data_IF_695749677011
#
_entry.id   IF_695749677011
#
_cell.length_a   1.000
_cell.length_b   1.000
_cell.length_c   1.000
_cell.angle_alpha   90.00
_cell.angle_beta   90.00
_cell.angle_gamma   90.00
#
_symmetry.space_group_name_H-M   'P 1'
#
loop_
_entity.id
_entity.type
_entity.pdbx_description
1 polymer ?
#
# COMPACT_ATOMS: atom_id res chain seq x y z
N UNK A 1 -5.10 5.75 -8.44
CA UNK A 1 -6.36 5.50 -8.85
C UNK A 1 -6.72 4.21 -8.41
N UNK A 2 -6.22 2.95 -8.91
CA UNK A 2 -6.98 1.90 -9.11
C UNK A 2 -7.22 1.16 -7.26
N UNK A 3 -5.50 1.05 -6.47
CA UNK A 3 -5.58 0.87 -5.35
C UNK A 3 -6.82 1.86 -4.68
N UNK A 4 -6.81 3.07 -5.23
CA UNK A 4 -7.98 3.37 -3.92
C UNK A 4 -9.19 3.10 -4.04
N UNK A 5 -9.57 3.09 -5.11
CA UNK A 5 -10.68 2.59 -5.36
C UNK A 5 -10.86 0.95 -4.78
N UNK A 6 -10.42 0.36 -5.25
CA UNK A 6 -10.35 -1.44 -4.52
C UNK A 6 -10.38 -0.88 -2.91
N UNK A 7 -9.63 -0.10 -2.33
CA UNK A 7 -9.94 -0.39 -0.83
C UNK A 7 -11.00 0.62 -0.66
N UNK A 8 -11.66 1.59 -1.18
CA UNK A 8 -12.82 1.91 -0.72
C UNK A 8 -13.92 1.17 -0.92
N UNK A 9 -14.21 0.22 -1.86
CA UNK A 9 -14.87 -0.13 -2.12
C UNK A 9 -15.01 -1.69 -0.98
N UNK A 10 -14.05 -2.22 -0.80
CA UNK A 10 -13.28 -3.22 0.65
C UNK A 10 -14.16 -2.26 2.01
N UNK A 11 -13.41 -0.72 2.02
CA UNK A 11 -14.67 0.27 3.28
C UNK A 11 -16.30 -0.23 3.15
N UNK A 12 -16.49 -0.13 1.91
CA UNK A 12 -18.10 0.07 2.03
C UNK A 12 -18.52 -1.55 1.71
N UNK A 13 -18.04 -2.51 1.46
CA UNK A 13 -18.43 -3.97 1.82
C UNK A 13 -18.45 -4.04 3.25
N UNK A 14 -17.45 -3.37 4.09
CA UNK A 14 -17.51 -3.91 5.52
C UNK A 14 -18.67 -2.76 6.49
N UNK A 15 -19.01 -2.35 5.71
CA UNK A 15 -20.02 -1.45 6.41
C UNK A 15 -21.16 -1.70 6.80
N UNK A 16 -22.16 -2.54 5.78
CA UNK A 16 -22.86 -3.34 6.43
C UNK A 16 -23.24 -4.44 7.47
N UNK A 17 -21.86 -4.82 7.80
CA UNK A 17 -21.31 -5.80 9.09
C UNK A 17 -21.17 -5.29 10.41
N UNK A 18 -21.69 -3.84 10.44
CA UNK A 18 -21.90 -3.37 11.63
C UNK A 18 -23.56 -2.77 12.11
N UNK A 19 -24.04 -3.24 10.73
CA UNK A 19 -25.16 -2.66 11.03
C UNK A 19 -26.30 -4.32 11.14
N UNK A 20 -25.80 -5.64 9.86
CA UNK A 20 -26.11 -6.61 10.79
C UNK A 20 -25.64 -7.90 11.03
N UNK A 21 -26.44 -8.63 11.77
CA UNK A 21 -25.91 -9.52 12.72
C UNK A 21 -26.35 -11.48 11.76
N UNK A 22 -26.80 -11.07 10.48
CA UNK A 22 -27.14 -12.38 9.77
C UNK A 22 -25.71 -12.82 9.06
N UNK A 23 -25.91 -13.99 9.63
CA UNK A 23 -24.38 -14.76 8.92
C UNK A 23 -24.06 -14.59 7.52
N UNK A 24 -25.28 -15.23 6.81
CA UNK A 24 -25.11 -15.18 5.09
C UNK A 24 -24.74 -13.80 4.29
N UNK A 25 -25.37 -12.59 5.52
CA UNK A 25 -24.80 -11.35 4.47
C UNK A 25 -23.58 -11.15 4.94
N UNK A 26 -23.22 -11.81 6.38
CA UNK A 26 -21.96 -11.01 7.01
C UNK A 26 -20.90 -11.72 5.95
N UNK A 27 -20.92 -13.17 5.23
CA UNK A 27 -20.10 -13.87 4.81
C UNK A 27 -19.65 -13.06 3.13
N UNK A 28 -21.01 -12.89 3.15
CA UNK A 28 -20.78 -12.34 1.52
C UNK A 28 -20.60 -11.25 1.60
N UNK A 29 -20.57 -10.51 2.30
CA UNK A 29 -20.05 -9.20 2.62
C UNK A 29 -18.21 -9.15 2.98
N UNK A 30 -17.81 -9.81 3.82
CA UNK A 30 -16.45 -10.43 4.14
C UNK A 30 -15.83 -11.10 2.67
N UNK A 31 -16.22 -11.61 1.78
CA UNK A 31 -16.07 -12.42 0.36
C UNK A 31 -15.44 -11.56 -0.55
N UNK A 32 -16.75 -10.34 -0.32
CA UNK A 32 -16.39 -9.44 -1.35
C UNK A 32 -15.58 -8.11 -1.00
N UNK A 33 -15.37 -8.19 -0.07
CA UNK A 33 -14.57 -7.13 1.01
C UNK A 33 -12.95 -7.85 0.45
N UNK A 34 -13.02 -8.75 0.90
CA UNK A 34 -11.63 -9.52 0.67
C UNK A 34 -11.00 -9.62 -1.02
N UNK A 35 -12.50 -9.74 -1.93
CA UNK A 35 -12.01 -10.23 -2.94
C UNK A 35 -11.13 -8.54 -3.65
N UNK A 36 -11.85 -7.31 -3.37
CA UNK A 36 -11.27 -6.48 -3.64
C UNK A 36 -9.56 -6.17 -2.90
N UNK A 37 -9.76 -6.55 -1.85
CA UNK A 37 -8.24 -5.83 -0.68
C UNK A 37 -7.65 -7.19 -1.88
N UNK A 38 -7.32 -8.41 -1.96
CA UNK A 38 -6.58 -9.31 -2.88
C UNK A 38 -6.39 -8.63 -4.06
N UNK A 39 -7.00 -7.95 -5.22
CA UNK A 39 -6.56 -7.17 -5.99
C UNK A 39 -5.63 -6.14 -6.00
N UNK A 40 -5.84 -5.61 -4.72
CA UNK A 40 -4.83 -4.18 -4.58
C UNK A 40 -3.07 -4.85 -4.00
N UNK A 41 -2.94 -6.19 -3.83
CA UNK A 41 -1.95 -6.59 -3.30
C UNK A 41 -0.57 -6.40 -4.44
N UNK A 42 -1.24 -7.01 -5.85
CA UNK A 42 -0.04 -6.54 -7.34
C UNK A 42 0.00 -5.34 -7.15
N UNK A 43 -0.14 -4.25 -7.32
CA UNK A 43 -0.05 -3.17 -7.82
C UNK A 43 0.71 -2.43 -6.98
N UNK A 44 0.30 -3.08 -5.01
CA UNK A 44 1.85 -2.13 -4.31
C UNK A 44 2.81 -2.94 -4.49
N UNK A 45 3.21 -4.30 -5.02
CA UNK A 45 4.27 -4.65 -5.40
C UNK A 45 4.87 -3.97 -6.78
N UNK A 46 3.79 -3.48 -7.57
CA UNK A 46 4.63 -2.70 -8.52
C UNK A 46 5.45 -1.64 -8.83
N UNK A 47 4.66 -0.94 -7.43
CA UNK A 47 4.96 0.86 -7.17
C UNK A 47 6.30 0.68 -6.49
N UNK A 48 7.10 -0.28 -5.83
CA UNK A 48 8.63 0.42 -5.36
C UNK A 48 9.56 -0.14 -6.74
N UNK A 49 8.75 -0.79 -7.73
CA UNK A 49 9.61 -1.17 -8.86
C UNK A 49 9.62 -0.61 -9.59
N UNK A 50 8.27 0.63 -10.58
CA UNK A 50 8.39 1.62 -11.06
C UNK A 50 8.75 3.03 -10.97
N UNK A 51 8.71 3.55 -9.00
CA UNK A 51 9.30 4.46 -8.36
C UNK A 51 11.06 4.70 -8.51
N UNK A 52 11.57 3.35 -8.15
CA UNK A 52 12.99 3.54 -8.13
C UNK A 52 13.50 1.95 -8.44
N UNK A 53 14.24 1.76 -9.92
CA UNK A 53 14.44 0.82 -10.22
C UNK A 53 15.85 0.52 -9.81
N UNK A 54 16.49 0.97 -9.63
CA UNK A 54 18.20 1.05 -8.95
C UNK A 54 18.01 0.70 -7.91
N UNK A 55 16.82 0.73 -6.82
CA UNK A 55 16.83 0.64 -5.32
C UNK A 55 15.52 -0.12 -4.90
N UNK A 56 14.96 -1.16 -6.10
CA UNK A 56 13.41 -1.38 -5.74
C UNK A 56 13.98 -2.42 -5.06
N UNK A 57 15.15 -3.13 -4.52
CA UNK A 57 15.29 -4.02 -3.63
C UNK A 57 15.11 -3.68 -2.19
N UNK A 58 15.59 -2.20 -2.08
CA UNK A 58 15.31 -1.70 -0.58
C UNK A 58 13.96 -1.03 -0.11
N UNK A 59 13.31 -0.55 -1.16
CA UNK A 59 12.19 -0.42 -1.05
C UNK A 59 11.05 -1.53 -0.95
N UNK A 60 11.61 -2.70 -1.71
CA UNK A 60 10.63 -3.51 -0.66
C UNK A 60 11.25 -4.16 -0.06
N UNK A 61 12.51 -3.86 0.48
CA UNK A 61 12.30 -4.54 2.13
C UNK A 61 11.69 -4.04 2.98
N UNK A 62 11.70 -2.10 2.76
CA UNK A 62 10.87 -1.10 3.63
C UNK A 62 9.39 -2.20 3.82
N UNK A 63 8.54 -2.14 2.34
CA UNK A 63 7.35 -2.95 2.57
C UNK A 63 7.45 -4.04 3.01
N UNK A 64 8.33 -4.98 3.15
CA UNK A 64 7.90 -6.14 3.75
C UNK A 64 8.27 -6.01 5.20
N UNK A 65 8.94 -5.00 5.75
CA UNK A 65 9.05 -4.83 7.42
C UNK A 65 7.93 -4.02 7.73
N UNK A 66 6.95 -3.27 7.12
CA UNK A 66 5.70 -2.76 7.26
C UNK A 66 4.86 -4.06 7.67
N UNK A 67 4.98 -4.71 6.75
CA UNK A 67 3.88 -6.22 6.66
C UNK A 67 4.32 -6.75 7.92
N UNK A 68 5.84 -7.38 8.08
CA UNK A 68 6.36 -8.05 8.89
C UNK A 68 5.56 -7.59 10.38
N UNK A 69 6.25 -6.07 10.88
CA UNK A 69 5.16 -5.47 12.17
C UNK A 69 3.84 -5.06 12.19
N UNK A 70 2.78 -5.18 11.07
CA UNK A 70 1.72 -5.04 11.13
C UNK A 70 1.11 -6.67 11.13
N UNK A 71 1.91 -7.60 11.17
CA UNK A 71 1.53 -9.23 11.33
C UNK A 71 1.30 -9.23 12.64
N UNK A 72 2.79 -8.87 13.34
CA UNK A 72 2.74 -8.90 14.53
C UNK A 72 1.87 -8.10 16.05
N UNK A 73 1.33 -6.95 15.58
CA UNK A 73 0.55 -6.19 15.90
C UNK A 73 -0.62 -6.47 15.71
N UNK A 74 -1.37 -6.97 15.04
CA UNK A 74 -2.85 -7.14 14.61
C UNK A 74 -3.22 -8.39 15.14
N UNK A 75 -2.61 -9.15 15.69
CA UNK A 75 -3.21 -10.60 17.00
C UNK A 75 -3.32 -9.91 18.33
N UNK A 76 -1.91 -8.81 18.58
CA UNK A 76 -2.02 -8.30 20.05
C UNK A 76 -3.27 -7.44 20.42
N UNK A 77 -3.47 -6.46 19.24
CA UNK A 77 -4.54 -5.36 19.03
C UNK A 77 -5.43 -5.59 19.19
N UNK A 78 -6.24 -6.54 18.16
CA UNK A 78 -7.48 -7.78 18.17
C UNK A 78 -7.51 -7.96 20.02
N UNK A 79 -6.49 -9.28 20.02
CA UNK A 79 -6.94 -9.95 21.51
C UNK A 79 -7.30 -9.06 22.65
N UNK A 80 -6.65 -7.49 23.06
CA UNK A 80 -6.74 -6.82 23.93
C UNK A 80 -8.17 -6.19 23.87
N UNK A 81 -8.51 -5.74 22.24
CA UNK A 81 -10.09 -5.35 21.41
C UNK A 81 -10.79 -6.44 22.35
N UNK A 82 -10.69 -7.50 22.10
CA UNK A 82 -11.45 -8.30 22.52
C UNK A 82 -11.69 -8.73 24.12
N UNK A 83 -10.49 -8.89 24.77
CA UNK A 83 -10.63 -9.06 26.20
C UNK A 83 -10.92 -7.85 27.24
N UNK A 84 -10.88 -6.27 26.63
CA UNK A 84 -11.42 -5.23 27.65
C UNK A 84 -12.86 -5.44 27.45
N UNK A 85 -13.35 -5.12 25.96
CA UNK A 85 -15.03 -5.02 25.53
C UNK A 85 -16.04 -6.03 25.58
N UNK A 86 -15.26 -7.39 25.34
CA UNK A 86 -16.40 -8.40 25.01
C UNK A 86 -16.73 -8.49 23.79
N UNK A 87 -16.72 -7.25 22.98
CA UNK A 87 -17.48 -6.91 21.74
C UNK A 87 -16.64 -7.39 20.94
N UNK A 88 -17.47 -8.33 19.57
CA UNK A 88 -16.53 -9.12 18.77
C UNK A 88 -16.63 -8.35 17.52
N UNK A 89 -17.43 -7.03 17.53
CA UNK A 89 -17.47 -6.11 16.89
C UNK A 89 -16.35 -4.62 16.26
N UNK A 90 -15.54 -4.81 17.78
CA UNK A 90 -14.50 -3.98 17.78
C UNK A 90 -13.52 -4.09 16.90
N UNK A 91 -12.81 -4.98 16.59
CA UNK A 91 -11.96 -5.26 16.06
C UNK A 91 -12.27 -5.17 14.03
N UNK A 92 -13.65 -5.07 13.60
CA UNK A 92 -14.01 -4.75 12.43
C UNK A 92 -13.34 -3.55 12.40
N UNK A 93 -14.50 -2.35 13.62
CA UNK A 93 -14.50 -1.38 13.09
C UNK A 93 -12.84 -0.78 13.13
N UNK A 94 -11.51 -1.39 13.78
CA UNK A 94 -10.30 -1.23 13.91
C UNK A 94 -9.78 -1.22 12.39
N UNK A 95 -10.43 -2.06 11.82
CA UNK A 95 -9.84 -2.77 10.63
C UNK A 95 -10.56 -1.76 9.32
N UNK A 96 -11.97 -1.48 9.58
CA UNK A 96 -12.19 -0.01 8.59
C UNK A 96 -11.99 0.92 9.00
N UNK A 97 -11.64 1.45 10.47
CA UNK A 97 -10.82 2.85 10.65
C UNK A 97 -9.35 2.55 9.42
N UNK A 98 -9.09 2.03 9.53
CA UNK A 98 -7.10 1.58 9.53
C UNK A 98 -7.00 1.32 7.90
N UNK A 99 -8.40 0.62 7.11
CA UNK A 99 -8.95 0.98 5.62
C UNK A 99 -9.39 2.28 5.50
N UNK A 100 -9.93 2.89 6.13
CA UNK A 100 -10.39 4.66 5.90
C UNK A 100 -9.01 5.61 5.68
N UNK A 101 -8.27 5.12 6.53
CA UNK A 101 -7.18 6.01 6.91
C UNK A 101 -5.90 5.52 5.33
N UNK A 102 -5.87 4.35 4.83
CA UNK A 102 -5.53 3.81 3.81
C UNK A 102 -5.82 4.05 2.34
N UNK A 103 -7.25 4.57 2.24
CA UNK A 103 -7.64 5.05 1.20
C UNK A 103 -7.12 6.35 1.31
N UNK A 104 -7.17 7.16 2.15
CA UNK A 104 -7.19 9.09 2.46
C UNK A 104 -5.62 8.61 1.98
N UNK A 105 -4.62 7.95 2.80
CA UNK A 105 -3.03 7.95 1.83
C UNK A 105 -2.68 7.42 0.36
N UNK A 106 -3.52 6.52 -0.20
CA UNK A 106 -3.50 5.91 -1.12
C UNK A 106 -3.85 7.17 -1.85
N UNK A 107 -4.98 7.90 -1.91
CA UNK A 107 -4.81 9.60 -2.65
C UNK A 107 -3.25 10.20 -2.58
N UNK A 108 -2.82 10.52 -1.47
CA UNK A 108 -1.22 10.88 -1.31
C UNK A 108 -0.24 10.20 -2.41
N UNK A 109 -0.61 8.85 -2.42
CA UNK A 109 0.36 8.05 -3.48
C UNK A 109 0.45 8.26 -4.80
N UNK A 110 1.56 9.63 -4.98
CA UNK A 110 1.89 9.53 -6.58
C UNK A 110 2.67 9.16 -7.07
N UNK A 111 2.35 8.18 -7.87
CA UNK A 111 3.82 7.33 -8.32
C UNK A 111 3.99 7.55 -9.88
N UNK A 112 3.23 8.47 -9.99
CA UNK A 112 4.24 9.79 -11.09
C UNK A 112 5.22 10.54 -10.98
N UNK A 113 5.70 10.82 -9.51
CA UNK A 113 7.01 11.50 -9.25
C UNK A 113 7.98 10.28 -9.39
N UNK A 114 8.54 9.78 -10.00
CA UNK A 114 9.79 9.07 -10.44
C UNK A 114 11.04 10.04 -9.32
N UNK A 115 11.65 9.33 -8.75
CA UNK A 115 13.11 9.70 -8.60
C UNK A 115 13.58 10.08 -9.50
N UNK A 116 13.75 11.29 -9.82
CA UNK A 116 15.16 11.02 -11.02
C UNK A 116 15.86 11.36 -10.11
N UNK A 117 17.07 10.09 -9.96
CA UNK A 117 18.51 10.01 -9.66
C UNK A 117 19.07 11.00 -11.03
N UNK A 118 19.54 12.33 -10.34
CA UNK A 118 20.56 12.98 -11.51
C UNK A 118 21.32 12.03 -12.11
N UNK A 119 20.94 12.01 -13.23
CA UNK A 119 22.10 11.03 -14.12
C UNK A 119 23.67 10.45 -13.62
N UNK A 120 23.95 9.56 -13.85
CA UNK A 120 24.73 9.29 -13.25
C UNK A 120 26.21 9.77 -13.68
N UNK A 121 27.11 11.01 -13.30
CA UNK A 121 27.95 11.32 -14.24
C UNK A 121 28.64 10.56 -15.16
N UNK A 122 28.45 10.81 -16.02
CA UNK A 122 28.80 10.03 -17.88
C UNK A 122 30.52 9.57 -17.08
N UNK A 123 31.09 8.18 -17.08
CA UNK A 123 31.65 7.80 -17.24
C UNK A 123 32.90 8.22 -18.04
N UNK A 124 33.92 9.42 -17.45
CA UNK A 124 35.13 9.53 -17.80
C UNK A 124 35.66 8.86 -18.78
N UNK A 125 35.39 8.75 -19.94
CA UNK A 125 35.72 7.89 -20.70
C UNK A 125 37.40 8.88 -21.00
N UNK A 126 38.41 8.08 -20.93
CA UNK A 126 39.79 8.18 -20.98
C UNK A 126 40.01 8.42 -22.37
N UNK A 127 39.76 9.81 -23.44
CA UNK A 127 40.16 9.98 -24.49
C UNK A 127 39.73 10.96 -25.20
N UNK A 128 38.74 11.39 -24.92
CA UNK A 128 38.30 12.69 -25.77
C UNK A 128 39.04 13.68 -25.52
N UNK A 129 39.70 14.13 -26.66
CA UNK A 129 40.47 14.99 -27.02
C UNK A 129 39.77 16.39 -27.29
N UNK A 130 40.19 17.57 -26.76
CA UNK A 130 39.53 18.90 -27.21
C UNK A 130 39.25 19.33 -28.16
N UNK A 131 38.21 18.78 -29.10
CA UNK A 131 37.65 19.43 -29.94
C UNK A 131 37.74 20.79 -30.38
N UNK A 132 38.23 21.81 -31.52
CA UNK A 132 38.41 22.78 -31.13
C UNK A 132 37.02 24.27 -31.41
N UNK A 133 37.09 24.98 -30.56
CA UNK A 133 35.96 25.41 -30.54
C UNK A 133 36.09 26.31 -31.73
N UNK A 134 34.95 26.26 -33.15
CA UNK A 134 35.14 27.15 -34.00
C UNK A 134 33.90 28.12 -33.82
N UNK A 135 34.40 29.81 -33.12
CA UNK A 135 33.86 30.35 -33.35
C UNK A 135 33.86 31.18 -34.77
N UNK A 136 32.27 31.33 -34.96
CA UNK A 136 31.48 32.22 -36.09
C UNK A 136 30.22 31.90 -36.45
#
# INVERSE_FOLDING_TARGET
LMVAVCLGLTLLSLVPLMFTKDMHISLACLAIGFFFSEMTIGPMWAIPMDIAPDHCGTASGMMNTGSAMAAIVSPVAAGLLIDKFGNWQLPFLVSIVLLAIGVVLSFRMKPQNKFEYGQPAAPLTPGAEPSPVVSK
#
